data_IF_218298958963
#
_entry.id   IF_218298958963
#
_cell.length_a   1.000
_cell.length_b   1.000
_cell.length_c   1.000
_cell.angle_alpha   90.00
_cell.angle_beta   90.00
_cell.angle_gamma   90.00
#
_symmetry.space_group_name_H-M   'P 1'
#
loop_
_entity.id
_entity.type
_entity.pdbx_description
1 polymer ?
#
# COMPACT_ATOMS: atom_id res chain seq x y z
N UNK A 1 8.40 0.56 4.13
CA UNK A 1 7.27 1.39 3.54
C UNK A 1 6.72 2.88 4.24
N UNK A 2 6.72 2.37 5.50
CA UNK A 2 5.91 3.51 6.90
C UNK A 2 6.82 5.07 6.61
N UNK A 3 8.02 4.75 6.13
CA UNK A 3 9.05 5.86 5.83
C UNK A 3 8.80 6.65 4.58
N UNK A 4 8.09 6.49 3.51
CA UNK A 4 7.28 7.34 2.82
C UNK A 4 6.24 7.55 3.01
N UNK A 5 4.76 7.07 4.16
CA UNK A 5 4.01 7.92 4.78
C UNK A 5 4.68 8.38 5.90
N UNK A 6 5.01 8.24 6.66
CA UNK A 6 5.80 9.19 7.20
C UNK A 6 6.70 10.88 7.07
N UNK A 7 7.18 11.01 6.14
CA UNK A 7 7.50 11.81 4.98
C UNK A 7 6.42 12.62 4.33
N UNK A 8 5.06 12.53 4.30
CA UNK A 8 4.04 13.22 3.77
C UNK A 8 3.43 14.56 4.50
N UNK A 9 2.93 15.00 3.40
CA UNK A 9 2.92 16.63 4.44
C UNK A 9 1.36 15.98 5.28
N UNK A 10 0.38 15.13 4.70
CA UNK A 10 -0.98 14.90 5.28
C UNK A 10 -0.50 14.19 6.53
N UNK A 11 0.20 13.59 6.61
CA UNK A 11 0.07 12.36 7.91
C UNK A 11 1.73 13.41 9.11
N UNK A 12 1.84 14.20 8.66
CA UNK A 12 3.26 14.93 9.61
C UNK A 12 2.43 15.70 11.02
N UNK A 13 1.48 15.34 11.18
CA UNK A 13 0.92 15.85 12.52
C UNK A 13 0.99 14.02 13.65
N UNK A 14 1.09 12.72 13.03
CA UNK A 14 1.38 11.58 13.84
C UNK A 14 2.04 10.40 12.31
N UNK A 15 3.21 11.05 12.40
CA UNK A 15 3.69 10.55 11.42
C UNK A 15 4.18 9.00 11.55
N UNK A 16 4.29 8.81 12.68
CA UNK A 16 5.37 7.30 13.47
C UNK A 16 3.58 6.68 13.63
N UNK A 17 2.48 6.84 13.52
CA UNK A 17 1.15 6.12 14.10
C UNK A 17 0.79 5.81 12.24
N UNK A 18 0.68 6.74 11.47
CA UNK A 18 0.55 6.08 10.08
C UNK A 18 1.41 5.07 9.42
N UNK A 19 3.18 5.23 9.52
CA UNK A 19 4.26 4.52 9.47
C UNK A 19 3.66 2.90 10.56
N UNK A 20 3.33 2.87 11.18
CA UNK A 20 2.73 1.38 12.08
C UNK A 20 1.64 1.13 11.76
N UNK A 21 0.51 2.02 10.90
CA UNK A 21 -0.74 1.40 10.29
C UNK A 21 0.08 0.94 8.95
N UNK A 22 0.38 1.18 8.20
CA UNK A 22 0.98 1.01 7.21
C UNK A 22 2.19 -0.15 7.21
N UNK A 23 2.89 -0.36 7.90
CA UNK A 23 3.71 -1.25 8.26
C UNK A 23 2.36 -2.75 8.67
N UNK A 24 1.49 -2.94 9.52
CA UNK A 24 0.33 -3.73 10.14
C UNK A 24 0.04 -4.23 8.96
N UNK A 25 -0.54 -3.47 7.68
CA UNK A 25 -1.47 -3.61 6.80
C UNK A 25 -0.77 -4.64 6.40
N UNK A 26 0.78 -4.12 5.60
CA UNK A 26 1.62 -4.47 4.74
C UNK A 26 2.05 -5.82 5.41
N UNK A 27 2.35 -6.04 6.76
CA UNK A 27 2.62 -7.71 7.39
C UNK A 27 1.37 -8.21 6.64
N UNK A 28 0.12 -7.87 7.21
CA UNK A 28 -1.24 -8.42 6.69
C UNK A 28 -1.06 -9.41 5.53
N UNK A 29 -0.93 -8.08 4.28
CA UNK A 29 -0.83 -8.60 3.01
C UNK A 29 0.43 -9.69 2.15
N UNK A 30 1.49 -9.21 3.48
CA UNK A 30 2.33 -10.72 2.56
C UNK A 30 1.80 -11.79 3.75
N UNK A 31 1.32 -11.96 5.12
CA UNK A 31 0.61 -13.16 5.06
C UNK A 31 0.11 -14.02 4.63
N UNK A 32 -0.92 -12.99 3.50
CA UNK A 32 -1.94 -13.66 2.65
C UNK A 32 -1.29 -14.63 1.12
N UNK A 33 0.17 -12.94 0.51
CA UNK A 33 -0.12 -13.06 -0.54
C UNK A 33 1.55 -13.57 -0.77
N UNK A 34 2.61 -13.22 0.53
CA UNK A 34 3.63 -13.47 -0.04
C UNK A 34 4.03 -14.12 1.19
N UNK A 35 5.39 -13.86 1.69
CA UNK A 35 6.28 -14.22 2.60
C UNK A 35 6.06 -12.82 4.25
N UNK A 36 5.28 -13.52 5.18
CA UNK A 36 5.57 -12.95 6.66
C UNK A 36 6.77 -12.56 7.00
N UNK A 37 7.14 -11.21 7.36
CA UNK A 37 8.77 -10.19 7.96
C UNK A 37 8.25 -10.85 9.57
N UNK A 38 7.56 -10.77 10.03
CA UNK A 38 7.37 -11.20 11.87
C UNK A 38 7.24 -12.54 12.26
N UNK A 39 6.81 -13.20 11.18
CA UNK A 39 6.13 -14.71 11.92
C UNK A 39 7.02 -15.76 11.20
N UNK A 40 7.89 -16.72 11.54
CA UNK A 40 8.66 -18.10 11.31
C UNK A 40 8.08 -19.01 11.03
N UNK A 41 7.89 -19.19 9.72
CA UNK A 41 7.36 -19.97 9.23
C UNK A 41 6.02 -20.76 9.47
N UNK A 42 4.69 -19.68 9.59
CA UNK A 42 3.60 -20.61 9.73
C UNK A 42 3.16 -20.98 8.92
N UNK A 43 2.13 -22.06 9.19
CA UNK A 43 1.12 -22.78 8.48
C UNK A 43 0.44 -22.19 8.01
N UNK A 44 -0.25 -22.54 6.32
CA UNK A 44 -1.55 -21.80 5.94
C UNK A 44 -2.21 -20.76 6.49
N UNK A 45 -2.65 -21.91 7.59
CA UNK A 45 -4.07 -21.34 8.27
C UNK A 45 -4.16 -20.01 9.05
N UNK A 46 -3.30 -20.33 10.31
CA UNK A 46 -2.43 -19.41 10.65
C UNK A 46 -1.90 -18.46 10.43
N UNK A 47 -1.12 -18.12 8.75
CA UNK A 47 -0.60 -16.78 8.05
C UNK A 47 -1.79 -16.09 7.89
N UNK A 48 -3.01 -16.69 7.22
CA UNK A 48 -4.35 -16.22 7.15
C UNK A 48 -4.56 -15.71 7.99
N UNK A 49 -5.01 -16.09 9.28
CA UNK A 49 -5.84 -15.67 10.25
C UNK A 49 -4.48 -14.23 10.98
N UNK A 50 -3.70 -14.42 11.06
CA UNK A 50 -2.67 -13.46 11.61
C UNK A 50 -2.61 -12.15 10.66
N UNK A 51 -2.82 -12.40 9.15
CA UNK A 51 -3.21 -11.78 8.05
C UNK A 51 -4.48 -10.80 8.40
N UNK A 52 -5.46 -11.41 9.01
CA UNK A 52 -6.82 -10.56 9.41
C UNK A 52 -6.33 -10.38 10.19
N UNK A 53 -5.73 -10.35 11.39
CA UNK A 53 -5.40 -9.57 12.51
C UNK A 53 -4.41 -8.36 12.15
N UNK A 54 -3.53 -8.39 11.48
CA UNK A 54 -2.51 -7.28 11.02
C UNK A 54 -3.75 -6.32 10.36
N UNK A 55 -4.29 -6.49 9.20
CA UNK A 55 -5.43 -5.85 8.50
C UNK A 55 -6.54 -5.24 9.23
N UNK A 56 -7.05 -5.61 10.52
CA UNK A 56 -7.64 -5.53 11.34
C UNK A 56 -6.87 -3.88 12.57
N UNK A 57 -5.72 -4.32 12.96
CA UNK A 57 -5.03 -3.62 13.39
C UNK A 57 -4.44 -2.21 13.34
N UNK A 58 -3.96 -2.68 11.82
CA UNK A 58 -3.67 -1.32 10.84
C UNK A 58 -5.35 -0.06 10.66
N UNK A 59 -6.52 -0.67 10.43
CA UNK A 59 -7.25 -0.33 9.60
C UNK A 59 -8.17 0.43 11.55
N UNK A 60 -7.90 -0.39 12.33
CA UNK A 60 -8.38 0.25 13.78
C UNK A 60 -7.30 1.24 14.25
N UNK A 61 -6.35 1.52 13.89
CA UNK A 61 -5.46 2.32 14.26
C UNK A 61 -5.36 3.24 13.41
N UNK A 62 -5.66 3.31 12.13
CA UNK A 62 -5.97 4.44 11.25
C UNK A 62 -7.31 5.02 11.69
N UNK A 63 -8.93 4.37 11.78
CA UNK A 63 -9.68 5.09 12.56
C UNK A 63 -9.63 5.75 13.85
N UNK A 64 -8.88 4.93 14.81
CA UNK A 64 -8.42 6.19 15.63
C UNK A 64 -7.95 7.23 15.50
N UNK A 65 -7.21 7.59 14.61
CA UNK A 65 -6.46 9.00 14.22
C UNK A 65 -7.66 9.95 13.53
N UNK A 66 -9.06 9.55 13.46
CA UNK A 66 -9.87 10.32 13.05
C UNK A 66 -10.02 11.10 11.11
N UNK A 67 -9.30 9.84 10.57
CA UNK A 67 -8.83 10.49 8.89
C UNK A 67 -9.63 9.37 8.33
N UNK A 68 -10.60 9.63 7.89
CA UNK A 68 -11.86 8.91 6.93
C UNK A 68 -11.30 8.47 5.59
N UNK A 69 -10.83 9.13 4.95
CA UNK A 69 -9.64 9.47 3.80
C UNK A 69 -8.43 8.33 3.56
N UNK A 70 -8.07 8.44 4.79
CA UNK A 70 -7.18 7.34 4.98
C UNK A 70 -7.12 6.27 5.06
N UNK A 71 -8.58 5.95 5.97
CA UNK A 71 -8.91 4.70 6.00
C UNK A 71 -9.98 4.27 4.80
N UNK A 72 -10.55 5.05 3.85
CA UNK A 72 -10.95 4.77 2.30
C UNK A 72 -9.42 4.02 1.41
N UNK A 73 -8.41 5.04 1.42
CA UNK A 73 -7.27 4.72 0.61
C UNK A 73 -6.95 3.16 0.83
N UNK A 74 -6.49 2.91 2.24
CA UNK A 74 -6.42 1.68 2.62
C UNK A 74 -7.13 0.81 3.01
N UNK A 75 -8.31 0.60 2.99
CA UNK A 75 -9.62 -0.12 2.78
C UNK A 75 -9.10 -0.41 0.84
N UNK A 76 -9.15 0.37 0.23
CA UNK A 76 -9.33 0.25 -1.23
C UNK A 76 -7.95 -0.93 -1.70
N UNK A 77 -6.91 -0.42 -0.85
CA UNK A 77 -5.51 -1.01 -1.03
C UNK A 77 -5.96 -2.30 -1.02
N UNK A 78 -6.28 -2.80 -0.15
CA UNK A 78 -6.11 -4.36 0.60
C UNK A 78 -7.49 -4.70 -0.76
N UNK A 79 -8.25 -4.16 -1.11
CA UNK A 79 -9.38 -4.84 -2.03
C UNK A 79 -8.92 -4.76 -3.15
N UNK A 80 -8.16 -3.59 -3.84
CA UNK A 80 -7.46 -3.67 -5.14
C UNK A 80 -6.61 -5.12 -5.20
N UNK A 81 -5.38 -5.16 -4.38
CA UNK A 81 -4.34 -5.85 -4.11
C UNK A 81 -5.06 -7.30 -4.05
N UNK A 82 -6.12 -7.53 -2.82
CA UNK A 82 -6.60 -8.84 -3.05
C UNK A 82 -7.28 -9.21 -4.59
N UNK A 83 -8.25 -8.62 -5.15
CA UNK A 83 -8.33 -8.72 -6.90
C UNK A 83 -7.22 -9.24 -7.75
N UNK A 84 -6.24 -8.35 -7.62
CA UNK A 84 -4.88 -8.21 -8.80
C UNK A 84 -4.17 -9.72 -8.47
N UNK A 85 -4.13 -10.29 -7.02
CA UNK A 85 -3.02 -11.13 -6.82
C UNK A 85 -4.08 -12.48 -7.09
N UNK A 86 -5.82 -12.13 -7.33
CA UNK A 86 -6.17 -13.21 -7.44
C UNK A 86 -5.95 -13.73 -9.19
N UNK A 87 -5.86 -12.50 -9.72
CA UNK A 87 -5.69 -12.69 -11.17
C UNK A 87 -4.17 -12.70 -11.63
N UNK A 88 -2.81 -12.71 -10.29
CA UNK A 88 -1.44 -13.17 -10.51
C UNK A 88 -0.93 -11.76 -11.40
N UNK A 89 -1.86 -10.50 -11.41
CA UNK A 89 -1.52 -9.20 -11.94
C UNK A 89 -0.11 -9.00 -10.68
N UNK A 90 0.74 -9.38 -10.35
CA UNK A 90 1.84 -8.84 -9.02
C UNK A 90 2.09 -7.43 -9.33
N UNK A 91 2.68 -7.39 -11.11
CA UNK A 91 3.16 -5.60 -11.26
C UNK A 91 2.09 -4.16 -10.71
N UNK A 92 0.84 -4.71 -11.01
CA UNK A 92 -0.23 -4.22 -10.87
C UNK A 92 -0.10 -3.85 -9.01
N UNK A 93 -0.13 -4.88 -8.37
CA UNK A 93 -0.44 -5.13 -7.11
C UNK A 93 0.85 -4.21 -6.56
N UNK A 94 1.97 -3.99 -7.41
CA UNK A 94 3.41 -3.44 -6.71
C UNK A 94 3.09 -1.91 -6.90
N UNK A 95 2.77 -0.99 -8.50
CA UNK A 95 1.93 -0.35 -8.72
C UNK A 95 0.82 0.68 -7.79
N UNK A 96 -0.20 -0.34 -7.06
CA UNK A 96 -1.04 -0.40 -6.64
C UNK A 96 -0.75 0.39 -5.20
N UNK A 97 0.51 -0.33 -4.42
CA UNK A 97 0.73 -0.30 -3.46
C UNK A 97 1.42 1.12 -3.54
N UNK A 98 2.22 1.30 -4.24
CA UNK A 98 3.06 2.68 -4.33
C UNK A 98 1.95 3.84 -4.57
N UNK A 99 1.19 3.75 -5.38
CA UNK A 99 0.51 5.04 -5.35
C UNK A 99 -0.08 5.19 -4.23
N UNK A 100 -0.98 4.06 -3.79
CA UNK A 100 -1.74 4.67 -2.60
C UNK A 100 -1.00 4.97 -0.98
N UNK A 101 0.19 4.57 -1.12
CA UNK A 101 0.82 4.44 -0.09
C UNK A 101 1.16 6.86 -0.28
N UNK A 102 1.39 7.17 -1.39
CA UNK A 102 1.54 8.43 -2.25
C UNK A 102 0.16 9.28 -1.86
N UNK A 103 -0.65 8.52 -2.05
CA UNK A 103 -2.59 8.86 -1.92
C UNK A 103 -2.37 9.47 -0.08
N UNK A 104 -1.98 8.61 0.42
CA UNK A 104 -2.16 8.64 1.96
C UNK A 104 -0.77 10.05 2.61
N UNK A 105 0.53 9.26 1.83
CA UNK A 105 1.21 10.73 2.05
C UNK A 105 1.20 12.18 1.45
N UNK A 106 0.16 12.39 0.48
CA UNK A 106 0.22 13.92 0.29
C UNK A 106 -1.49 13.74 -0.16
N UNK A 107 -2.15 13.07 -0.59
CA UNK A 107 -3.37 12.65 -0.34
C UNK A 107 -3.83 13.00 -2.35
N UNK A 108 -5.09 11.90 -2.15
CA UNK A 108 -5.95 11.55 -3.35
C UNK A 108 -6.44 12.38 -4.22
N UNK A 109 -6.41 12.65 -5.40
CA UNK A 109 -7.40 13.21 -6.46
C UNK A 109 -8.10 12.50 -7.46
N UNK A 110 -9.07 12.65 -8.10
CA UNK A 110 -9.87 12.25 -8.69
C UNK A 110 -9.28 11.56 -9.97
N UNK A 111 -8.13 11.80 -10.09
CA UNK A 111 -6.73 11.41 -11.48
C UNK A 111 -6.85 10.10 -10.68
N UNK A 112 -6.32 9.87 -9.19
CA UNK A 112 -6.07 8.81 -8.60
C UNK A 112 -6.65 7.93 -8.72
N UNK A 113 -8.14 8.32 -8.30
CA UNK A 113 -9.53 6.82 -8.02
C UNK A 113 -9.45 6.34 -10.09
N UNK A 114 -9.45 7.39 -11.07
CA UNK A 114 -9.78 6.96 -12.23
C UNK A 114 -8.64 5.95 -12.61
N UNK A 115 -7.78 6.38 -11.93
CA UNK A 115 -5.81 5.67 -12.59
C UNK A 115 -6.10 4.05 -11.90
N UNK A 116 -6.54 4.18 -10.40
CA UNK A 116 -6.81 2.65 -9.63
C UNK A 116 -7.91 1.92 -10.78
N UNK A 117 -8.94 2.50 -11.02
CA UNK A 117 -9.97 1.92 -11.70
C UNK A 117 -9.86 1.29 -12.80
N UNK A 118 -8.76 2.32 -13.84
CA UNK A 118 -8.32 1.39 -15.10
C UNK A 118 -7.49 0.49 -14.98
N UNK A 119 -6.57 0.70 -13.89
CA UNK A 119 -5.83 -0.53 -13.60
C UNK A 119 -6.56 -2.13 -13.15
N UNK A 120 -7.72 -1.72 -12.39
CA UNK A 120 -8.59 -2.68 -11.91
C UNK A 120 -9.36 -3.41 -13.42
N UNK A 121 -9.43 -2.26 -14.15
CA UNK A 121 -10.12 -2.82 -15.63
C UNK A 121 -9.40 -3.54 -16.50
N UNK A 122 -8.04 -3.37 -16.08
CA UNK A 122 -6.78 -4.32 -17.09
C UNK A 122 -6.62 -3.21 -18.10
N UNK A 123 -6.92 -1.93 -18.12
CA UNK A 123 -6.51 -1.08 -19.62
C UNK A 123 -5.35 -1.24 -19.64
N UNK A 124 -4.66 -1.14 -21.00
CA UNK A 124 -3.45 -1.04 -21.60
C UNK A 124 -2.76 0.09 -20.90
N UNK A 125 -1.65 0.19 -20.71
CA UNK A 125 -1.13 1.23 -19.98
C UNK A 125 -1.07 1.99 -18.54
N UNK A 126 -2.22 1.18 -17.84
CA UNK A 126 -2.72 1.71 -16.45
C UNK A 126 -1.62 1.15 -15.62
N UNK A 127 -0.91 0.24 -15.91
CA UNK A 127 0.24 0.55 -14.93
C UNK A 127 1.22 1.40 -14.90
N UNK A 128 1.61 1.64 -15.70
CA UNK A 128 2.34 3.12 -16.68
C UNK A 128 2.37 3.95 -15.77
N UNK A 129 0.64 4.12 -16.25
CA UNK A 129 0.16 5.69 -15.83
C UNK A 129 -0.16 6.04 -14.17
N UNK A 130 -0.67 5.29 -13.77
CA UNK A 130 -0.39 5.10 -12.15
C UNK A 130 1.13 5.35 -11.63
N UNK A 131 2.21 4.13 -12.01
CA UNK A 131 3.34 4.93 -11.81
C UNK A 131 4.18 5.77 -11.51
N UNK A 132 3.53 6.64 -12.73
CA UNK A 132 3.84 8.39 -13.27
C UNK A 132 3.19 9.39 -12.83
N UNK A 133 1.96 8.57 -12.24
CA UNK A 133 1.21 10.02 -11.36
C UNK A 133 1.73 9.37 -9.80
N UNK A 134 2.23 8.33 -9.43
CA UNK A 134 2.92 8.08 -7.90
C UNK A 134 4.18 8.94 -7.70
N UNK A 135 5.28 8.62 -8.98
CA UNK A 135 6.40 9.23 -8.87
C UNK A 135 6.71 10.87 -9.44
N UNK A 136 5.35 11.50 -9.78
CA UNK A 136 5.03 12.91 -9.97
C UNK A 136 5.08 13.55 -9.01
N UNK A 137 3.87 12.80 -8.36
CA UNK A 137 3.33 13.23 -6.82
C UNK A 137 4.16 13.81 -5.74
N UNK A 138 5.06 11.96 -5.85
CA UNK A 138 6.49 12.26 -5.06
C UNK A 138 7.53 13.78 -5.42
N UNK A 139 7.57 13.57 -6.26
CA UNK A 139 8.72 15.07 -6.89
C UNK A 139 8.03 16.35 -6.31
N UNK A 140 6.25 16.19 -7.00
CA UNK A 140 5.34 18.01 -6.49
C UNK A 140 5.84 18.15 -4.65
N UNK A 141 5.91 16.93 -3.59
CA UNK A 141 5.96 17.20 -2.65
C UNK A 141 7.02 16.81 -1.79
N UNK A 142 8.07 17.01 -2.51
CA UNK A 142 9.49 16.80 -2.25
C UNK A 142 9.80 15.14 -1.44
N UNK A 143 9.41 14.05 -1.60
CA UNK A 143 9.08 13.16 -0.89
C UNK A 143 10.11 12.39 -2.18
N UNK A 144 10.46 12.21 -3.05
CA UNK A 144 11.41 11.42 -4.46
C UNK A 144 12.23 10.09 -3.33
N UNK A 145 13.07 10.52 -2.71
CA UNK A 145 13.93 9.92 -1.78
C UNK A 145 13.20 8.71 -0.79
N UNK A 146 12.17 9.28 0.20
CA UNK A 146 11.55 7.75 0.44
C UNK A 146 10.55 7.13 0.03
N UNK A 147 10.32 7.85 -1.55
CA UNK A 147 9.44 6.76 -2.52
C UNK A 147 9.94 5.54 -2.97
N UNK A 148 11.56 5.96 -3.56
CA UNK A 148 12.32 5.42 -3.87
C UNK A 148 12.90 4.22 -3.01
N UNK A 149 13.10 4.40 -1.77
CA UNK A 149 13.42 3.46 -1.06
C UNK A 149 12.07 2.80 -0.21
N UNK A 150 10.95 3.24 -0.91
CA UNK A 150 9.65 2.37 -0.58
C UNK A 150 9.34 1.34 -1.82
N UNK A 151 9.57 2.02 -2.89
CA UNK A 151 9.68 1.13 -4.59
C UNK A 151 10.78 -0.23 -4.20
N UNK A 152 11.98 -0.01 -3.73
CA UNK A 152 13.00 -0.84 -3.68
C UNK A 152 12.57 -2.09 -2.59
N UNK A 153 12.35 -1.70 -1.29
CA UNK A 153 11.67 -1.83 -0.37
C UNK A 153 10.96 -3.37 -0.56
N UNK A 154 9.92 -2.99 -2.12
CA UNK A 154 8.52 -3.82 -2.30
C UNK A 154 9.19 -4.56 -3.44
N UNK A 155 10.30 -4.35 -4.38
CA UNK A 155 10.78 -5.20 -5.73
C UNK A 155 11.58 -6.08 -4.96
N UNK A 156 12.46 -5.87 -3.60
CA UNK A 156 13.56 -6.49 -3.33
C UNK A 156 12.90 -8.25 -2.92
N UNK A 157 11.49 -8.44 -2.91
CA UNK A 157 11.05 -9.03 -1.91
C UNK A 157 10.89 -10.66 -3.11
N UNK A 158 10.89 -11.68 -2.42
CA UNK A 158 10.71 -12.74 -2.83
C UNK A 158 10.02 -13.08 -3.60
N UNK A 159 10.16 -13.19 -5.19
CA UNK A 159 8.97 -13.42 -5.93
C UNK A 159 8.38 -15.16 -5.78
N UNK A 160 7.40 -14.99 -4.90
CA UNK A 160 6.35 -16.31 -4.67
C UNK A 160 6.49 -17.33 -6.25
N UNK A 161 7.07 -18.16 -6.54
CA UNK A 161 6.73 -19.14 -7.38
C UNK A 161 5.96 -20.36 -7.55
#
# INVERSE_FOLDING_TARGET
MGGLVAAGARTAGNPGEYAYVVEAVYEGYLCHYGRSRLLADPDRDLALLAGDLFYAIGISGLAGLGDPESVGILSDLIRVTAELEARGDRDAAEAVWLAQLIALSCGSDESHGGLVSALQCGEPGAVTDLAEWAAGTADRHCIGRAFEAAREAIDLRPRNS
#
